data_IF_467648830400
#
_entry.id   IF_467648830400
#
_cell.length_a   1.000
_cell.length_b   1.000
_cell.length_c   1.000
_cell.angle_alpha   90.00
_cell.angle_beta   90.00
_cell.angle_gamma   90.00
#
_symmetry.space_group_name_H-M   'P 1'
#
loop_
_entity.id
_entity.type
_entity.pdbx_description
1 polymer ?
#
# COMPACT_ATOMS: atom_id res chain seq x y z
N UNK A 1 63.05 8.62 -49.02
CA UNK A 1 63.96 7.92 -48.48
C UNK A 1 62.59 7.44 -46.72
N UNK A 2 63.08 7.04 -45.54
CA UNK A 2 62.31 5.97 -44.82
C UNK A 2 60.98 6.60 -44.13
N UNK A 3 60.41 5.98 -43.32
CA UNK A 3 59.18 6.20 -42.47
C UNK A 3 59.32 5.95 -40.88
N UNK A 4 59.25 7.34 -40.31
CA UNK A 4 59.08 6.99 -38.98
C UNK A 4 58.00 8.00 -38.29
N UNK A 5 57.02 7.47 -37.47
CA UNK A 5 55.97 8.25 -36.31
C UNK A 5 57.32 7.20 -35.20
N UNK A 6 57.42 7.72 -34.15
CA UNK A 6 56.64 8.73 -32.77
C UNK A 6 56.86 9.71 -32.65
N UNK A 7 57.37 11.08 -31.72
CA UNK A 7 56.13 10.55 -29.90
C UNK A 7 55.47 11.52 -29.62
N UNK A 8 54.84 11.66 -29.22
CA UNK A 8 53.98 12.59 -28.42
C UNK A 8 54.85 13.05 -26.87
N UNK A 9 55.06 14.13 -26.55
CA UNK A 9 55.58 14.38 -24.60
C UNK A 9 55.64 15.93 -24.36
N UNK A 10 55.13 16.98 -24.19
CA UNK A 10 55.20 17.73 -23.15
C UNK A 10 54.00 18.14 -22.45
N UNK A 11 53.23 17.32 -21.36
CA UNK A 11 54.03 18.52 -20.34
C UNK A 11 52.89 19.43 -19.86
N UNK A 12 51.77 19.33 -18.89
CA UNK A 12 51.68 20.10 -17.80
C UNK A 12 50.90 20.33 -16.83
N UNK A 13 51.05 18.93 -15.63
CA UNK A 13 50.24 19.65 -14.73
C UNK A 13 49.05 20.04 -14.18
N UNK A 14 48.15 19.36 -14.05
CA UNK A 14 46.56 19.85 -13.63
C UNK A 14 45.77 18.54 -12.73
N UNK A 15 46.32 17.77 -11.99
CA UNK A 15 45.35 17.11 -10.88
C UNK A 15 44.18 18.22 -10.04
N UNK A 16 43.00 17.92 -10.40
CA UNK A 16 41.69 18.86 -9.72
C UNK A 16 41.44 17.57 -9.18
N UNK A 17 41.21 17.24 -7.98
CA UNK A 17 40.78 16.33 -7.10
C UNK A 17 40.00 16.86 -6.65
N UNK A 18 38.54 17.67 -6.76
CA UNK A 18 37.59 18.07 -6.52
C UNK A 18 36.73 17.18 -5.57
N UNK A 19 37.58 16.75 -4.37
CA UNK A 19 36.77 16.14 -3.29
C UNK A 19 35.86 16.81 -2.59
N UNK A 20 34.69 17.38 -3.02
CA UNK A 20 33.65 17.98 -1.82
C UNK A 20 32.51 16.75 -1.75
N UNK A 21 32.12 16.44 -0.72
CA UNK A 21 31.69 15.49 -0.05
C UNK A 21 30.10 15.82 -0.60
N UNK A 22 29.65 15.47 -1.72
CA UNK A 22 28.10 15.14 -1.64
C UNK A 22 27.84 14.06 -0.56
N UNK A 23 27.51 14.49 0.82
CA UNK A 23 26.82 13.75 1.64
C UNK A 23 26.14 12.50 1.12
N UNK A 24 26.44 11.48 0.62
CA UNK A 24 25.91 10.29 0.39
C UNK A 24 24.89 9.96 1.42
N UNK A 25 23.99 10.49 1.57
CA UNK A 25 22.50 10.76 2.26
C UNK A 25 22.07 9.26 2.28
N UNK A 26 22.39 8.09 2.67
CA UNK A 26 21.86 6.94 2.80
C UNK A 26 20.82 7.17 3.34
N UNK A 27 19.54 7.76 2.76
CA UNK A 27 18.33 7.21 2.87
C UNK A 27 17.90 5.91 2.46
N UNK A 28 18.08 4.96 3.21
CA UNK A 28 17.81 3.54 3.24
C UNK A 28 16.44 3.90 2.44
N UNK A 29 16.17 2.81 1.20
CA UNK A 29 15.02 3.00 0.69
C UNK A 29 13.99 2.24 1.48
N UNK A 30 14.21 1.81 1.98
CA UNK A 30 13.12 1.29 3.42
C UNK A 30 12.30 2.01 4.17
N UNK A 31 13.31 3.34 4.56
CA UNK A 31 12.61 4.43 5.50
C UNK A 31 11.31 4.94 4.63
N UNK A 32 10.94 5.38 3.71
CA UNK A 32 10.53 6.11 2.71
C UNK A 32 9.00 4.91 2.77
N UNK A 33 8.68 3.92 2.82
CA UNK A 33 7.69 3.16 2.91
C UNK A 33 7.12 2.75 4.42
N UNK A 34 6.50 4.04 5.22
CA UNK A 34 5.55 3.82 6.36
C UNK A 34 4.75 2.56 6.42
N UNK A 35 5.09 2.00 7.19
CA UNK A 35 4.46 0.49 7.05
C UNK A 35 3.07 0.72 8.03
N UNK A 36 1.67 0.29 6.70
CA UNK A 36 0.55 0.82 7.76
C UNK A 36 0.09 -0.11 9.28
N UNK A 37 -0.05 1.21 9.85
CA UNK A 37 -0.45 1.83 11.40
C UNK A 37 -1.35 1.11 11.77
N UNK A 38 -2.00 -0.11 12.01
CA UNK A 38 -3.27 -0.70 11.96
C UNK A 38 -2.93 -0.14 13.67
N UNK A 39 -4.41 0.49 14.16
CA UNK A 39 -4.66 0.87 15.59
C UNK A 39 -5.90 0.62 15.54
N UNK A 40 -6.82 -0.94 15.41
CA UNK A 40 -7.77 -0.88 15.83
C UNK A 40 -8.09 -1.68 16.59
N UNK A 41 -8.71 -1.92 17.63
CA UNK A 41 -8.75 -2.90 18.92
C UNK A 41 -8.93 -4.45 18.24
N UNK A 42 -8.21 -5.36 18.47
CA UNK A 42 -7.72 -6.76 18.33
C UNK A 42 -9.04 -7.64 18.69
N UNK A 43 -8.85 -8.68 17.70
CA UNK A 43 -10.11 -9.69 17.79
C UNK A 43 -9.09 -10.75 17.07
N UNK A 44 -10.33 -11.87 17.88
CA UNK A 44 -9.51 -13.19 17.87
C UNK A 44 -10.77 -14.12 17.12
N UNK A 45 -10.65 -14.51 16.22
CA UNK A 45 -11.66 -15.28 15.44
C UNK A 45 -11.15 -16.32 14.53
N UNK A 46 -12.04 -17.48 14.18
CA UNK A 46 -12.26 -18.46 13.27
C UNK A 46 -13.26 -18.51 12.40
N UNK A 47 -13.18 -18.32 11.23
CA UNK A 47 -14.07 -18.47 10.57
C UNK A 47 -13.74 -19.28 9.18
N UNK A 48 -14.58 -19.99 8.90
CA UNK A 48 -14.53 -21.26 8.09
C UNK A 48 -15.86 -21.53 6.71
N UNK A 49 -15.52 -21.01 5.63
CA UNK A 49 -16.56 -20.55 4.58
C UNK A 49 -17.47 -19.63 4.92
N UNK A 50 -17.43 -18.64 5.25
CA UNK A 50 -18.14 -18.02 6.09
C UNK A 50 -18.54 -16.34 5.34
N UNK A 51 -19.53 -16.95 4.61
CA UNK A 51 -19.58 -15.26 3.85
C UNK A 51 -19.46 -14.28 3.95
N UNK A 52 -18.75 -13.32 2.96
CA UNK A 52 -18.20 -11.95 3.21
C UNK A 52 -18.75 -10.61 3.88
N UNK A 53 -20.19 -10.57 3.67
CA UNK A 53 -21.38 -10.12 4.48
C UNK A 53 -21.07 -10.09 5.96
N UNK A 54 -21.16 -11.57 6.29
CA UNK A 54 -21.38 -11.61 8.07
C UNK A 54 -19.69 -11.39 8.48
N UNK A 55 -18.67 -11.44 7.83
CA UNK A 55 -16.99 -11.00 8.46
C UNK A 55 -17.30 -9.52 8.16
N UNK A 56 -18.16 -8.60 7.48
CA UNK A 56 -17.80 -7.27 7.61
C UNK A 56 -19.28 -6.88 8.97
N UNK A 57 -20.44 -7.47 9.21
CA UNK A 57 -21.01 -7.51 10.07
C UNK A 57 -19.92 -7.84 11.83
N UNK A 58 -19.14 -8.62 11.41
CA UNK A 58 -18.33 -8.60 13.00
C UNK A 58 -17.49 -7.93 13.19
N UNK A 59 -16.77 -7.25 12.20
CA UNK A 59 -16.04 -6.58 11.97
C UNK A 59 -16.73 -5.05 12.06
N UNK A 60 -18.25 -4.75 11.54
CA UNK A 60 -18.65 -3.40 12.16
C UNK A 60 -19.27 -3.44 13.80
N UNK A 61 -19.43 -4.42 14.32
CA UNK A 61 -19.61 -4.82 15.71
C UNK A 61 -18.70 -4.38 16.69
N UNK A 62 -17.25 -4.77 16.20
CA UNK A 62 -16.06 -4.40 17.19
C UNK A 62 -15.28 -3.27 16.94
N UNK A 63 -15.77 -2.56 15.37
CA UNK A 63 -14.93 -1.04 15.14
C UNK A 63 -15.46 0.11 15.79
N UNK A 64 -16.97 -0.37 16.25
CA UNK A 64 -18.50 0.56 16.22
C UNK A 64 -18.38 1.47 14.51
N UNK A 65 -17.77 1.38 13.13
CA UNK A 65 -18.34 1.67 12.23
C UNK A 65 -19.61 1.22 11.73
N UNK A 66 -20.12 2.00 10.68
CA UNK A 66 -21.23 1.47 9.99
C UNK A 66 -20.69 1.07 8.36
N UNK A 67 -20.53 -0.40 7.98
CA UNK A 67 -20.27 -0.67 7.18
C UNK A 67 -21.27 -1.09 6.10
N UNK A 68 -20.95 -0.62 4.66
CA UNK A 68 -21.89 -0.49 3.20
C UNK A 68 -21.10 -1.18 2.49
N UNK A 69 -22.22 -2.79 1.69
CA UNK A 69 -21.61 -3.38 1.03
C UNK A 69 -22.15 -3.09 -0.38
N UNK A 70 -21.66 -2.88 -1.62
CA UNK A 70 -21.78 -2.83 -3.19
C UNK A 70 -22.86 -3.80 -3.12
N UNK A 71 -23.97 -4.50 -4.21
CA UNK A 71 -24.36 -5.39 -4.52
C UNK A 71 -23.51 -6.30 -5.05
N UNK A 72 -22.63 -6.09 -5.52
CA UNK A 72 -21.60 -7.11 -6.61
C UNK A 72 -20.36 -7.55 -5.50
N UNK A 73 -20.30 -7.65 -3.87
CA UNK A 73 -19.64 -7.65 -2.75
C UNK A 73 -20.11 -9.41 -2.54
N UNK A 74 -19.21 -10.03 -3.55
CA UNK A 74 -19.73 -11.27 -3.02
C UNK A 74 -18.77 -12.75 -3.01
N UNK A 75 -18.85 -13.93 -2.17
CA UNK A 75 -17.79 -14.73 -2.35
C UNK A 75 -18.09 -15.30 -0.28
N UNK A 76 -17.43 -15.81 -0.19
CA UNK A 76 -16.67 -17.06 1.48
C UNK A 76 -15.44 -16.90 1.68
N UNK A 77 -15.07 -16.53 2.93
CA UNK A 77 -13.86 -16.31 3.42
C UNK A 77 -13.82 -17.24 4.70
N UNK A 78 -12.54 -17.94 4.53
CA UNK A 78 -11.78 -18.92 5.55
C UNK A 78 -10.76 -18.45 6.18
N UNK A 79 -10.77 -17.96 7.21
CA UNK A 79 -9.63 -17.02 8.42
C UNK A 79 -9.61 -17.19 9.22
N UNK A 80 -8.16 -17.31 9.75
CA UNK A 80 -7.95 -17.40 11.51
C UNK A 80 -7.28 -16.25 11.98
N UNK A 81 -7.90 -15.65 13.25
CA UNK A 81 -6.74 -14.46 13.43
C UNK A 81 -6.42 -15.04 15.08
N UNK A 82 -5.59 -14.43 16.02
CA UNK A 82 -5.12 -14.09 16.84
C UNK A 82 -4.84 -13.25 17.61
N UNK A 83 -5.26 -12.22 18.37
CA UNK A 83 -4.98 -10.61 18.79
C UNK A 83 -4.74 -9.53 17.59
N UNK A 84 -5.10 -9.88 16.58
CA UNK A 84 -4.96 -8.87 14.91
C UNK A 84 -5.71 -7.55 15.14
N UNK A 85 -5.18 -6.78 15.03
CA UNK A 85 -6.03 -5.45 14.96
C UNK A 85 -7.28 -5.78 13.29
N UNK A 86 -8.48 -4.90 14.18
CA UNK A 86 -9.99 -5.10 13.12
C UNK A 86 -9.63 -4.85 11.62
N UNK A 87 -8.75 -3.55 11.83
CA UNK A 87 -8.31 -2.95 10.65
C UNK A 87 -7.77 -3.29 9.56
N UNK A 88 -6.46 -4.18 10.37
CA UNK A 88 -5.63 -5.16 9.69
C UNK A 88 -6.37 -6.25 8.91
N UNK A 89 -7.52 -6.79 9.79
CA UNK A 89 -8.20 -7.90 9.36
C UNK A 89 -9.11 -7.37 8.38
N UNK A 90 -9.75 -6.28 8.31
CA UNK A 90 -10.16 -5.57 7.12
C UNK A 90 -9.53 -5.57 5.59
N UNK A 91 -8.36 -5.12 5.84
CA UNK A 91 -7.34 -5.02 4.88
C UNK A 91 -6.89 -5.97 4.27
N UNK A 92 -6.89 -7.67 4.89
CA UNK A 92 -6.65 -8.70 4.44
C UNK A 92 -8.16 -9.37 3.64
N UNK A 93 -8.98 -9.37 4.34
CA UNK A 93 -10.75 -9.57 3.00
C UNK A 93 -10.39 -8.92 2.33
N UNK A 94 -10.26 -7.72 2.03
CA UNK A 94 -10.36 -6.84 0.76
C UNK A 94 -9.13 -7.14 0.13
N UNK A 95 -8.19 -7.43 0.49
CA UNK A 95 -7.09 -7.85 -0.49
C UNK A 95 -7.40 -9.79 -1.30
N UNK A 96 -7.70 -10.32 -0.45
CA UNK A 96 -8.12 -11.69 -0.94
C UNK A 96 -9.46 -11.43 -2.29
N UNK A 97 -10.17 -10.48 -1.55
CA UNK A 97 -11.55 -10.67 -2.81
C UNK A 97 -11.77 -9.60 -4.18
N UNK A 98 -10.46 -8.89 -4.00
CA UNK A 98 -10.25 -7.55 -4.95
C UNK A 98 -11.16 -6.79 -4.57
N UNK A 99 -11.58 -6.07 -3.30
CA UNK A 99 -12.22 -4.84 -2.75
C UNK A 99 -11.51 -4.20 -2.41
N UNK A 100 -12.11 -2.72 -2.68
CA UNK A 100 -11.27 -1.45 -2.03
C UNK A 100 -12.30 -1.16 -1.03
N UNK A 101 -12.05 -0.20 0.15
CA UNK A 101 -12.69 0.55 0.94
C UNK A 101 -12.45 2.28 0.86
N UNK A 102 -13.70 2.97 0.70
CA UNK A 102 -13.50 4.45 1.06
C UNK A 102 -14.23 4.23 2.99
N UNK A 103 -13.20 5.37 3.48
CA UNK A 103 -14.15 5.68 4.79
C UNK A 103 -14.58 7.27 4.58
N UNK A 104 -16.01 7.21 5.36
CA UNK A 104 -16.55 8.19 5.31
C UNK A 104 -17.08 8.64 6.72
N UNK A 105 -16.63 8.91 7.44
CA UNK A 105 -16.59 9.28 8.66
C UNK A 105 -16.71 8.58 9.88
N UNK A 106 -17.93 7.74 9.83
CA UNK A 106 -18.49 6.84 10.57
C UNK A 106 -18.86 5.94 10.17
N UNK A 107 -18.75 5.76 8.45
CA UNK A 107 -19.04 4.51 7.38
C UNK A 107 -18.16 4.12 7.01
N UNK A 108 -17.88 2.41 6.16
CA UNK A 108 -16.59 2.06 5.85
C UNK A 108 -17.83 1.65 4.14
N UNK A 109 -17.61 2.15 3.39
CA UNK A 109 -17.88 2.36 1.78
C UNK A 109 -17.13 0.92 1.04
N UNK A 110 -17.82 -0.26 1.27
CA UNK A 110 -17.09 -1.20 0.47
C UNK A 110 -17.46 -1.92 -1.02
N UNK A 111 -16.28 -2.19 -2.13
CA UNK A 111 -16.75 -2.00 -3.32
C UNK A 111 -15.89 -3.21 -4.04
N UNK A 112 -16.03 -3.59 -4.90
CA UNK A 112 -15.64 -4.23 -5.71
C UNK A 112 -14.33 -3.25 -6.17
N UNK A 113 -12.72 -3.74 -6.82
CA UNK A 113 -11.86 -2.71 -7.34
C UNK A 113 -12.23 -2.54 -8.71
N UNK A 114 -12.70 -3.18 -9.62
CA UNK A 114 -12.93 -2.75 -10.91
C UNK A 114 -14.35 -1.77 -10.71
N UNK A 115 -14.88 -1.55 -9.95
CA UNK A 115 -15.61 -0.43 -9.75
C UNK A 115 -15.29 0.74 -8.90
N UNK A 116 -13.84 1.17 -8.64
CA UNK A 116 -13.72 2.45 -7.91
C UNK A 116 -13.22 3.11 -8.91
N UNK A 117 -13.22 3.07 -10.28
CA UNK A 117 -13.13 4.40 -11.07
C UNK A 117 -14.45 4.88 -11.89
N UNK A 118 -15.77 4.33 -11.42
CA UNK A 118 -17.12 4.73 -11.80
C UNK A 118 -17.65 5.16 -10.61
N UNK A 119 -17.61 4.39 -9.12
CA UNK A 119 -18.06 5.13 -7.94
C UNK A 119 -17.84 6.40 -7.41
N UNK A 120 -16.21 7.06 -7.95
CA UNK A 120 -15.71 8.25 -7.03
C UNK A 120 -15.60 8.52 -8.42
N UNK A 121 -15.89 8.51 -9.47
CA UNK A 121 -16.12 10.19 -10.46
C UNK A 121 -17.44 10.67 -10.15
N UNK A 122 -17.38 11.12 -8.79
CA UNK A 122 -18.18 12.79 -8.56
C UNK A 122 -17.29 13.94 -9.59
N UNK A 123 -18.20 14.32 -10.60
CA UNK A 123 -17.27 15.57 -10.75
C UNK A 123 -17.96 16.56 -10.05
N UNK A 124 -17.17 17.28 -9.38
CA UNK A 124 -17.41 18.52 -8.27
C UNK A 124 -17.59 19.57 -9.22
N UNK A 125 -18.87 19.21 -8.94
CA UNK A 125 -19.62 20.81 -10.48
C UNK A 125 -20.91 20.62 -10.19
N UNK A 126 -22.00 21.11 -9.25
CA UNK A 126 -22.87 21.92 -9.18
C UNK A 126 -22.89 22.43 -7.68
#
# INVERSE_FOLDING_TARGET
MARAKPTLHSARTGTLLLTLAFAWLAVSPGILWGTPHYRGKTITLDLQDTNIHQVFRILAEVSGKNFVAHSDVQGTVTLRLKNVPWDQALALVLRMHGLYHQEEGNVILIVPLNKVPELFHHPAGR
#
